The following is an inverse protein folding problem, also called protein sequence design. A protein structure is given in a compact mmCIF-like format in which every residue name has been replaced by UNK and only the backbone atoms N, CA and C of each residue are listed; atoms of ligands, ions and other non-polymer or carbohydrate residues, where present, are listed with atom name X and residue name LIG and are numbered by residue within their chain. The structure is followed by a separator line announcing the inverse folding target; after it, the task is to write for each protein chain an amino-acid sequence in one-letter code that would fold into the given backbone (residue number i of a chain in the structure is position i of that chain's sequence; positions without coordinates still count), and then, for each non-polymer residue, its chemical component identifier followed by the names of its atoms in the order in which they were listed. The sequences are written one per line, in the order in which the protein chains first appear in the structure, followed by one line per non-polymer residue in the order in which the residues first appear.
data_IF_871425001431
#
_entry.id   IF_871425001431
#
_cell.length_a   1.000
_cell.length_b   1.000
_cell.length_c   1.000
_cell.angle_alpha   90.00
_cell.angle_beta   90.00
_cell.angle_gamma   90.00
#
_symmetry.space_group_name_H-M   'P 1'
#
loop_
_entity.id
_entity.type
_entity.pdbx_description
1 polymer ?
#
# COMPACT_ATOMS: atom_id res chain seq x y z
N UNK A 1 -14.31 -25.69 -23.36
CA UNK A 1 -14.23 -25.66 -21.81
C UNK A 1 -14.05 -24.48 -21.48
N UNK A 2 -15.38 -23.67 -21.12
CA UNK A 2 -15.93 -22.50 -20.88
C UNK A 2 -15.06 -22.35 -19.58
N UNK A 3 -13.75 -21.42 -18.95
CA UNK A 3 -13.46 -21.35 -17.88
C UNK A 3 -14.87 -20.41 -17.48
N UNK A 4 -15.30 -20.81 -15.95
CA UNK A 4 -16.09 -19.72 -15.55
C UNK A 4 -15.26 -19.05 -14.75
N UNK A 5 -15.63 -17.78 -15.60
CA UNK A 5 -15.38 -16.46 -14.63
C UNK A 5 -15.72 -16.23 -13.27
N UNK A 6 -14.88 -16.51 -12.79
CA UNK A 6 -15.31 -16.18 -11.29
C UNK A 6 -15.91 -15.02 -11.01
N UNK A 7 -16.97 -14.53 -10.23
CA UNK A 7 -17.76 -13.52 -10.00
C UNK A 7 -17.80 -12.77 -8.95
N UNK A 8 -16.75 -12.96 -7.94
CA UNK A 8 -16.02 -12.50 -6.61
C UNK A 8 -15.47 -10.92 -6.93
N UNK A 9 -15.61 -10.39 -6.70
CA UNK A 9 -15.73 -8.56 -6.73
C UNK A 9 -13.79 -9.13 -6.37
N UNK A 10 -13.21 -9.60 -5.25
CA UNK A 10 -12.01 -9.37 -4.65
C UNK A 10 -11.10 -10.71 -4.93
N UNK A 11 -9.81 -10.98 -5.21
CA UNK A 11 -9.47 -12.21 -5.43
C UNK A 11 -7.99 -12.33 -4.28
N UNK A 12 -7.77 -13.42 -3.97
CA UNK A 12 -6.42 -13.76 -3.73
C UNK A 12 -6.04 -14.10 -5.06
N UNK A 13 -4.35 -13.81 -5.03
CA UNK A 13 -3.30 -14.45 -5.72
C UNK A 13 -2.20 -14.88 -4.88
N UNK A 14 -1.67 -15.83 -4.74
CA UNK A 14 -0.82 -16.12 -4.36
C UNK A 14 0.57 -16.68 -5.07
N UNK A 15 1.97 -16.03 -4.83
CA UNK A 15 2.62 -15.53 -5.94
C UNK A 15 4.10 -16.66 -5.38
N UNK A 16 5.13 -17.68 -6.16
CA UNK A 16 5.66 -18.38 -5.54
C UNK A 16 6.95 -17.65 -4.90
N UNK A 17 6.87 -16.07 -5.21
CA UNK A 17 7.88 -15.38 -4.50
C UNK A 17 7.90 -15.00 -2.89
N UNK A 18 6.07 -15.38 -2.82
CA UNK A 18 6.01 -15.16 -1.07
C UNK A 18 5.53 -13.88 -1.53
N UNK A 19 4.62 -13.30 -2.19
CA UNK A 19 3.67 -12.16 -2.40
C UNK A 19 2.12 -12.68 -2.38
N UNK A 20 1.63 -12.50 -1.71
CA UNK A 20 0.28 -12.42 -1.76
C UNK A 20 -0.63 -11.10 -1.88
N UNK A 21 -1.09 -11.15 -3.53
CA UNK A 21 -1.94 -10.46 -3.94
C UNK A 21 -3.70 -10.00 -3.80
N UNK A 22 -3.65 -9.24 -3.17
CA UNK A 22 -5.17 -8.98 -3.31
C UNK A 22 -5.59 -7.77 -4.30
N UNK A 23 -6.35 -8.59 -5.26
CA UNK A 23 -6.75 -7.70 -6.17
C UNK A 23 -8.47 -7.71 -6.38
N UNK A 24 -8.55 -6.40 -6.45
CA UNK A 24 -10.14 -6.10 -6.55
C UNK A 24 -10.56 -5.95 -7.96
N UNK A 25 -11.54 -7.03 -8.22
CA UNK A 25 -11.97 -7.49 -9.36
C UNK A 25 -13.22 -7.59 -9.89
N UNK A 26 -13.50 -6.15 -10.13
CA UNK A 26 -15.36 -5.66 -10.21
C UNK A 26 -14.79 -4.27 -11.27
N UNK A 27 -13.84 -4.80 -12.67
CA UNK A 27 -13.44 -3.60 -13.51
C UNK A 27 -14.88 -3.22 -14.68
N UNK A 28 -15.73 -3.70 -14.62
CA UNK A 28 -17.17 -3.49 -15.08
C UNK A 28 -18.06 -2.06 -14.29
N UNK A 29 -18.01 -1.86 -12.92
CA UNK A 29 -18.44 -1.06 -12.17
C UNK A 29 -16.97 -0.26 -11.48
N UNK A 30 -16.21 -0.51 -12.24
CA UNK A 30 -14.85 0.68 -11.36
C UNK A 30 -14.43 0.17 -10.13
N UNK A 31 -14.82 -0.95 -9.49
CA UNK A 31 -14.30 -1.75 -8.41
C UNK A 31 -14.93 -0.74 -7.28
N UNK A 32 -16.17 -0.27 -7.94
CA UNK A 32 -17.19 0.06 -6.66
C UNK A 32 -17.48 -0.74 -5.50
N UNK A 33 -17.48 0.53 -4.33
CA UNK A 33 -18.38 -0.18 -3.33
C UNK A 33 -19.55 -0.57 -2.66
N UNK A 34 -20.19 -1.44 -3.01
CA UNK A 34 -21.46 -1.94 -2.66
C UNK A 34 -21.26 -2.72 -1.30
N UNK A 35 -22.24 -3.35 -0.62
CA UNK A 35 -22.30 -3.69 0.43
C UNK A 35 -21.22 -5.52 0.11
N UNK A 36 -21.47 -5.54 -0.91
CA UNK A 36 -21.08 -7.57 -1.43
C UNK A 36 -19.50 -7.03 -1.57
N UNK A 37 -19.23 -6.14 -2.23
CA UNK A 37 -17.65 -5.33 -2.24
C UNK A 37 -17.22 -5.65 -1.46
N UNK A 38 -17.58 -4.75 -0.31
CA UNK A 38 -17.07 -4.35 0.75
C UNK A 38 -16.85 -5.50 1.83
N UNK A 39 -17.83 -6.26 1.79
CA UNK A 39 -18.02 -7.60 2.59
C UNK A 39 -16.77 -8.57 2.07
N UNK A 40 -16.84 -8.77 0.94
CA UNK A 40 -15.78 -9.97 0.15
C UNK A 40 -14.63 -9.06 0.78
N UNK A 41 -14.15 -7.97 0.44
CA UNK A 41 -13.01 -7.73 0.75
C UNK A 41 -12.30 -7.61 1.97
N UNK A 42 -13.35 -7.12 3.36
CA UNK A 42 -13.37 -7.67 4.51
C UNK A 42 -12.72 -9.00 4.77
N UNK A 43 -13.61 -9.78 4.30
CA UNK A 43 -13.36 -11.30 4.22
C UNK A 43 -11.78 -12.19 3.60
N UNK A 44 -11.54 -11.60 2.89
CA UNK A 44 -10.21 -11.39 1.85
C UNK A 44 -9.13 -10.53 2.39
N UNK A 45 -9.26 -9.86 3.00
CA UNK A 45 -8.26 -8.98 4.15
C UNK A 45 -8.32 -9.87 5.39
N UNK A 46 -8.90 -10.35 5.84
CA UNK A 46 -8.84 -11.42 7.00
C UNK A 46 -8.35 -12.54 6.70
N UNK A 47 -8.81 -13.49 5.71
CA UNK A 47 -7.75 -14.28 4.91
C UNK A 47 -6.64 -13.73 4.85
N UNK A 48 -6.47 -12.75 4.12
CA UNK A 48 -4.20 -12.56 4.24
C UNK A 48 -3.77 -12.26 5.41
N UNK A 49 -4.77 -11.35 6.29
CA UNK A 49 -4.08 -11.50 7.47
C UNK A 49 -3.56 -12.81 8.46
N UNK A 50 -4.61 -13.71 8.41
CA UNK A 50 -4.05 -15.10 8.51
C UNK A 50 -2.59 -16.02 7.91
N UNK A 51 -2.62 -15.20 6.58
CA UNK A 51 -0.87 -16.05 6.18
C UNK A 51 -0.57 -15.03 4.80
N UNK A 52 -0.09 -13.89 5.34
CA UNK A 52 0.13 -12.74 4.78
C UNK A 52 1.15 -13.03 3.88
N UNK A 53 1.97 -14.18 3.86
CA UNK A 53 3.49 -14.54 3.09
C UNK A 53 4.36 -13.23 3.63
N UNK A 54 5.03 -12.90 2.63
CA UNK A 54 6.22 -11.74 2.95
C UNK A 54 6.33 -10.58 2.90
N UNK A 55 5.16 -9.67 2.03
CA UNK A 55 4.51 -8.91 1.61
C UNK A 55 3.18 -9.27 0.87
N UNK A 56 2.41 -7.83 0.70
CA UNK A 56 1.27 -8.04 0.43
C UNK A 56 1.18 -7.08 -0.72
N UNK A 57 0.47 -7.68 -1.84
CA UNK A 57 0.41 -6.20 -2.80
C UNK A 57 -0.95 -6.07 -3.10
N UNK A 58 -1.72 -4.80 -3.19
CA UNK A 58 -3.11 -4.53 -3.12
C UNK A 58 -3.02 -3.90 -4.80
N UNK A 59 -3.81 -4.19 -5.15
CA UNK A 59 -4.04 -3.73 -6.81
C UNK A 59 -5.49 -3.85 -7.04
N UNK A 60 -5.89 -3.72 -8.52
CA UNK A 60 -7.40 -3.58 -9.08
C UNK A 60 -6.89 -4.22 -10.69
N UNK A 61 -7.64 -4.79 -10.75
CA UNK A 61 -8.21 -5.38 -11.85
C UNK A 61 -8.86 -4.03 -13.10
N UNK A 62 -8.52 -4.14 -14.79
CA UNK A 62 -9.04 -2.84 -15.31
C UNK A 62 -8.55 -1.57 -15.47
N UNK A 63 -9.12 -0.30 -15.49
CA UNK A 63 -9.39 0.91 -16.44
C UNK A 63 -9.19 1.82 -14.65
N UNK A 64 -8.91 1.15 -13.39
CA UNK A 64 -9.82 2.21 -12.19
C UNK A 64 -9.12 1.21 -11.24
N UNK A 65 -8.46 1.98 -10.00
CA UNK A 65 -8.17 1.54 -8.67
C UNK A 65 -9.76 1.04 -8.03
N UNK A 66 -10.46 2.14 -7.45
CA UNK A 66 -11.83 2.10 -7.12
C UNK A 66 -12.17 3.37 -7.29
N UNK A 67 -13.51 3.67 -7.53
CA UNK A 67 -14.25 4.61 -7.52
C UNK A 67 -14.79 5.00 -6.31
N UNK A 68 -15.04 4.27 -5.43
CA UNK A 68 -15.41 4.04 -4.11
C UNK A 68 -17.05 3.62 -3.97
N UNK A 69 -17.59 4.26 -2.88
CA UNK A 69 -18.89 3.78 -2.84
C UNK A 69 -19.73 3.74 -3.92
N UNK A 70 -20.57 2.71 -3.97
CA UNK A 70 -21.53 2.73 -5.02
C UNK A 70 -22.77 3.50 -4.82
N UNK A 71 -22.79 4.60 -5.34
CA UNK A 71 -24.07 5.86 -5.41
C UNK A 71 -25.09 5.68 -6.00
N UNK A 72 -25.31 4.01 -6.83
CA UNK A 72 -26.50 3.77 -8.03
C UNK A 72 -27.53 2.76 -6.38
N UNK A 73 -26.27 1.98 -5.81
CA UNK A 73 -26.73 0.97 -4.53
C UNK A 73 -27.37 2.07 -3.70
N UNK A 74 -26.70 3.17 -3.41
CA UNK A 74 -27.10 3.82 -2.26
C UNK A 74 -28.58 4.83 -2.37
N UNK A 75 -28.45 5.78 -3.53
CA UNK A 75 -29.50 6.24 -4.29
C UNK A 75 -31.28 5.46 -4.20
N UNK A 76 -31.13 4.19 -4.59
CA UNK A 76 -31.56 3.07 -4.68
C UNK A 76 -32.44 2.86 -3.27
N UNK A 77 -32.15 3.14 -2.06
CA UNK A 77 -32.03 2.44 -0.77
C UNK A 77 -33.82 3.53 -0.13
N UNK A 78 -33.72 4.79 -0.32
CA UNK A 78 -34.70 5.66 0.01
C UNK A 78 -34.77 6.20 1.58
N UNK A 79 -35.22 5.96 2.48
CA UNK A 79 -35.56 6.06 3.77
C UNK A 79 -34.22 5.44 4.79
N UNK A 80 -33.74 4.04 3.60
CA UNK A 80 -32.58 3.20 4.35
C UNK A 80 -31.23 3.59 4.09
N UNK A 81 -31.35 4.51 3.44
CA UNK A 81 -30.08 4.52 2.90
C UNK A 81 -28.82 4.70 3.89
N UNK A 82 -28.66 5.69 4.90
CA UNK A 82 -27.89 5.64 6.25
C UNK A 82 -27.70 4.49 6.75
N UNK A 83 -28.40 3.62 6.86
CA UNK A 83 -28.39 2.15 7.57
C UNK A 83 -27.49 1.73 6.30
N UNK A 84 -27.85 1.43 5.14
CA UNK A 84 -27.01 0.61 4.18
C UNK A 84 -25.24 0.79 3.94
N UNK A 85 -25.45 3.08 3.86
CA UNK A 85 -24.17 3.65 3.68
C UNK A 85 -23.26 2.93 4.88
N UNK A 86 -23.69 3.09 6.43
CA UNK A 86 -22.90 2.82 7.57
C UNK A 86 -22.47 0.76 7.41
N UNK A 87 -23.44 -0.20 6.93
CA UNK A 87 -23.06 -1.12 6.74
C UNK A 87 -22.03 -1.56 5.72
N UNK A 88 -21.85 -0.46 4.44
CA UNK A 88 -20.65 -0.28 3.55
C UNK A 88 -19.69 -0.35 4.04
N UNK A 89 -19.82 0.80 4.56
CA UNK A 89 -18.83 1.82 5.44
C UNK A 89 -18.08 0.98 6.45
N UNK A 90 -18.62 0.54 7.35
CA UNK A 90 -18.36 -0.73 8.57
C UNK A 90 -17.30 -1.59 8.11
N UNK A 91 -17.84 -2.65 6.64
CA UNK A 91 -17.28 -3.71 6.28
C UNK A 91 -15.97 -3.08 5.03
N UNK A 92 -16.00 -1.97 4.39
CA UNK A 92 -14.58 -1.49 4.14
C UNK A 92 -14.15 -0.92 5.30
N UNK A 93 -14.35 -0.37 6.58
CA UNK A 93 -13.35 -0.20 7.39
C UNK A 93 -12.61 -1.29 8.28
N UNK A 94 -12.88 -2.52 8.99
CA UNK A 94 -13.11 -3.36 8.70
C UNK A 94 -11.81 -4.36 7.85
N UNK A 95 -11.80 -3.80 6.91
CA UNK A 95 -10.92 -4.72 5.37
C UNK A 95 -9.58 -3.38 5.33
N UNK A 96 -9.61 -2.69 5.66
CA UNK A 96 -8.62 -0.98 5.75
C UNK A 96 -7.99 -1.52 7.41
N UNK A 97 -8.67 -1.97 8.08
CA UNK A 97 -7.95 -1.98 9.91
C UNK A 97 -7.00 -3.37 9.71
N UNK A 98 -7.55 -4.43 9.05
CA UNK A 98 -6.92 -5.57 8.49
C UNK A 98 -5.53 -5.34 7.74
N UNK A 99 -5.94 -4.72 6.63
CA UNK A 99 -4.60 -4.89 6.05
C UNK A 99 -3.44 -3.43 6.26
N UNK A 100 -4.07 -2.84 7.16
CA UNK A 100 -3.37 -1.59 8.04
C UNK A 100 -2.18 -2.59 9.41
N UNK A 101 -3.05 -3.60 9.90
CA UNK A 101 -2.77 -4.03 11.36
C UNK A 101 -1.77 -5.58 10.77
N UNK A 102 -1.67 -5.68 9.41
CA UNK A 102 -0.83 -6.91 8.96
C UNK A 102 0.75 -6.34 9.53
N UNK A 103 1.32 -7.12 10.05
CA UNK A 103 2.38 -7.70 10.35
C UNK A 103 3.67 -7.39 9.14
N UNK A 104 3.19 -7.49 7.89
CA UNK A 104 4.41 -7.36 6.57
C UNK A 104 4.05 -6.44 6.03
N UNK A 105 5.02 -5.79 4.52
CA UNK A 105 4.97 -4.27 4.11
C UNK A 105 3.80 -4.94 3.33
N UNK A 106 2.94 -3.80 3.14
CA UNK A 106 1.89 -3.44 2.37
C UNK A 106 2.21 -2.79 1.12
N UNK A 107 2.03 -3.25 -0.06
CA UNK A 107 2.72 -2.32 -1.13
C UNK A 107 1.05 -2.24 -1.85
N UNK A 108 0.72 -0.89 -2.48
CA UNK A 108 -0.41 -0.48 -3.46
C UNK A 108 -0.20 -0.03 -5.05
N UNK A 109 -1.13 -0.75 -5.48
CA UNK A 109 -0.40 -0.18 -6.93
C UNK A 109 -1.90 0.61 -7.21
N UNK A 110 -1.82 1.63 -7.78
CA UNK A 110 -2.62 2.43 -8.03
C UNK A 110 -2.69 2.90 -9.56
N UNK A 111 -3.40 2.52 -10.57
CA UNK A 111 -3.94 2.90 -11.93
C UNK A 111 -5.47 3.44 -11.90
N UNK A 112 -5.22 4.52 -12.61
CA UNK A 112 -6.85 5.03 -13.16
C UNK A 112 -7.07 5.87 -12.32
N UNK A 113 -8.62 5.75 -11.60
CA UNK A 113 -9.20 6.60 -10.84
C UNK A 113 -9.28 6.03 -9.58
N UNK A 114 -8.66 6.57 -8.13
CA UNK A 114 -8.85 5.80 -7.28
C UNK A 114 -10.11 7.47 -6.49
N UNK A 115 -11.54 7.15 -5.93
CA UNK A 115 -12.11 8.54 -5.56
C UNK A 115 -12.78 7.75 -4.28
N UNK A 116 -13.66 8.85 -3.61
CA UNK A 116 -13.93 8.25 -2.32
C UNK A 116 -13.02 7.17 -1.16
N UNK A 117 -14.02 6.45 -0.72
CA UNK A 117 -12.82 5.51 0.20
C UNK A 117 -11.97 4.61 -0.97
N UNK A 118 -12.49 5.06 -2.08
CA UNK A 118 -11.03 3.82 -2.97
C UNK A 118 -9.83 4.47 -2.82
N UNK A 119 -9.56 5.72 -2.29
CA UNK A 119 -8.15 6.91 -1.72
C UNK A 119 -8.25 6.42 -0.42
N UNK A 120 -8.89 5.92 0.36
CA UNK A 120 -8.69 5.65 2.05
C UNK A 120 -8.05 4.43 1.57
N UNK A 121 -8.41 3.33 0.58
CA UNK A 121 -8.30 1.94 0.64
C UNK A 121 -6.62 2.24 -0.31
N UNK A 122 -7.04 3.21 -1.18
CA UNK A 122 -5.18 3.14 -1.78
C UNK A 122 -3.99 3.22 -0.71
N UNK A 123 -4.48 4.62 0.15
CA UNK A 123 -3.47 4.51 1.27
C UNK A 123 -3.41 3.86 2.78
N UNK A 124 -3.77 2.60 2.71
CA UNK A 124 -3.66 1.91 3.86
C UNK A 124 -1.92 1.33 3.48
N UNK A 125 -1.50 1.11 2.03
CA UNK A 125 -0.46 0.68 1.95
C UNK A 125 0.46 1.20 2.76
N UNK A 126 1.83 0.53 2.65
CA UNK A 126 3.16 1.40 3.56
C UNK A 126 3.84 2.00 2.42
N UNK A 127 3.67 1.05 1.06
CA UNK A 127 4.27 2.00 0.12
C UNK A 127 3.41 1.73 -0.99
N UNK A 128 3.05 3.07 -1.41
CA UNK A 128 2.07 3.24 -2.49
C UNK A 128 3.09 3.68 -4.05
N UNK A 129 2.24 3.04 -4.86
CA UNK A 129 2.84 3.09 -6.64
C UNK A 129 1.93 3.64 -7.35
N UNK A 130 1.22 4.87 -8.49
CA UNK A 130 0.82 5.49 -9.08
C UNK A 130 0.94 5.28 -9.92
N UNK A 131 0.37 4.98 -11.06
CA UNK A 131 0.38 5.14 -12.55
C UNK A 131 0.12 6.84 -12.51
N UNK A 132 1.20 7.68 -13.37
CA UNK A 132 1.14 9.31 -13.50
C UNK A 132 -0.05 9.93 -14.05
N UNK A 133 -0.71 9.13 -14.75
CA UNK A 133 -2.03 9.45 -15.30
C UNK A 133 -2.97 8.57 -14.09
N UNK A 134 -2.74 8.39 -13.14
CA UNK A 134 -3.93 8.18 -12.27
C UNK A 134 -4.39 9.29 -11.35
N UNK A 135 -5.72 9.08 -10.78
CA UNK A 135 -6.92 10.69 -10.51
C UNK A 135 -6.82 9.93 -9.27
N UNK A 136 -6.62 10.74 -8.42
CA UNK A 136 -7.30 11.08 -6.94
C UNK A 136 -7.76 11.61 -7.02
N UNK A 137 -9.18 11.47 -6.13
CA UNK A 137 -10.43 12.60 -5.83
C UNK A 137 -11.35 12.12 -4.91
N UNK A 138 -11.51 12.71 -3.69
CA UNK A 138 -12.19 12.72 -2.53
C UNK A 138 -13.53 12.17 -2.31
N UNK A 139 -14.26 13.76 -3.09
CA UNK A 139 -15.47 13.50 -3.86
C UNK A 139 -16.54 13.69 -2.79
N UNK A 140 -16.38 13.54 -1.50
CA UNK A 140 -17.82 13.63 -0.81
C UNK A 140 -18.17 14.34 -0.39
N UNK A 141 -17.60 15.57 -0.09
CA UNK A 141 -18.14 17.05 0.15
C UNK A 141 -19.43 17.05 -1.01
N UNK A 142 -18.69 17.22 -2.18
CA UNK A 142 -19.45 16.94 -3.78
C UNK A 142 -21.18 16.63 -3.49
N UNK A 143 -21.15 15.46 -3.12
CA UNK A 143 -22.10 14.44 -2.72
C UNK A 143 -22.74 14.59 -1.46
N UNK A 144 -22.66 16.02 -0.81
CA UNK A 144 -23.02 15.65 0.82
C UNK A 144 -22.29 14.69 1.68
N UNK A 145 -21.66 14.02 1.91
CA UNK A 145 -21.10 12.87 2.94
C UNK A 145 -19.75 13.43 3.54
N UNK A 146 -19.64 12.99 4.12
CA UNK A 146 -18.13 12.83 5.00
C UNK A 146 -16.87 11.83 4.61
N UNK A 147 -15.65 11.99 4.36
CA UNK A 147 -14.65 11.48 4.52
C UNK A 147 -15.12 9.79 5.04
N UNK A 148 -14.54 8.45 4.62
CA UNK A 148 -14.80 7.04 5.39
C UNK A 148 -13.65 6.35 4.95
N UNK A 149 -13.53 4.93 5.01
CA UNK A 149 -12.74 4.08 4.67
C UNK A 149 -10.74 5.12 4.86
N UNK A 150 -10.56 5.86 6.35
CA UNK A 150 -9.80 6.23 7.02
C UNK A 150 -9.20 7.16 6.09
N UNK A 151 -9.43 7.92 5.17
CA UNK A 151 -9.10 8.93 4.44
C UNK A 151 -8.70 10.21 5.39
N UNK A 152 -9.45 10.62 6.20
CA UNK A 152 -9.61 11.86 7.25
C UNK A 152 -8.25 11.26 7.94
N UNK A 153 -8.20 10.35 8.42
CA UNK A 153 -6.83 9.82 9.32
C UNK A 153 -5.69 9.83 8.45
N UNK A 154 -5.36 9.01 7.34
CA UNK A 154 -4.57 9.03 6.74
C UNK A 154 -3.98 10.47 6.41
N UNK A 155 -4.78 11.30 5.46
CA UNK A 155 -4.86 12.30 4.80
C UNK A 155 -4.15 13.54 5.44
N UNK A 156 -4.26 13.85 6.97
CA UNK A 156 -3.59 15.06 7.02
C UNK A 156 -1.91 14.50 7.51
N UNK A 157 -1.89 13.09 8.03
CA UNK A 157 -0.17 12.91 8.30
C UNK A 157 0.20 12.87 7.20
N UNK A 158 -0.21 12.33 5.81
CA UNK A 158 0.70 12.00 4.77
C UNK A 158 0.89 13.29 4.39
N UNK A 159 0.16 14.68 4.09
CA UNK A 159 0.16 15.59 3.11
C UNK A 159 0.33 16.65 3.72
N UNK A 160 0.35 16.55 5.36
CA UNK A 160 0.04 17.81 6.71
C UNK A 160 -1.82 18.27 6.19
N UNK A 161 -1.98 19.11 7.64
CA UNK A 161 -3.22 19.28 7.67
C UNK A 161 -4.16 20.32 6.44
N UNK A 162 -3.40 21.19 6.15
CA UNK A 162 -3.39 22.36 4.94
C UNK A 162 -4.12 21.52 3.58
N UNK A 163 -3.51 20.70 3.18
CA UNK A 163 -3.62 20.49 1.85
C UNK A 163 -4.65 19.04 1.80
N UNK A 164 -4.40 18.24 3.15
CA UNK A 164 -6.02 17.50 3.72
C UNK A 164 -7.09 18.19 3.37
N UNK A 165 -7.17 19.31 4.14
CA UNK A 165 -8.18 20.28 4.05
C UNK A 165 -8.53 20.38 2.50
N UNK A 166 -7.15 20.95 1.61
CA UNK A 166 -7.91 21.68 0.48
C UNK A 166 -8.42 20.36 -0.39
N UNK A 167 -7.60 19.09 -0.20
CA UNK A 167 -8.64 18.21 -1.20
C UNK A 167 -9.70 17.66 -0.63
N UNK A 168 -9.93 17.71 0.59
CA UNK A 168 -11.06 17.17 0.84
C UNK A 168 -12.67 18.23 0.70
N UNK A 169 -12.34 19.14 1.27
CA UNK A 169 -13.34 20.49 0.96
C UNK A 169 -13.78 21.25 0.24
N UNK A 170 -12.40 21.36 -1.16
CA UNK A 170 -12.93 21.71 -2.36
C UNK A 170 -12.66 20.38 -3.51
N UNK A 171 -12.68 19.16 -2.81
CA UNK A 171 -12.82 18.01 -4.02
C UNK A 171 -11.70 17.99 -4.52
N UNK A 172 -10.31 18.49 -5.32
CA UNK A 172 -9.93 18.88 -5.86
C UNK A 172 -9.19 17.38 -6.73
N UNK A 173 -8.65 17.15 -7.48
CA UNK A 173 -8.34 16.40 -8.15
C UNK A 173 -6.63 16.05 -8.47
N UNK A 174 -6.10 14.85 -7.77
CA UNK A 174 -4.57 15.15 -8.04
C UNK A 174 -4.22 14.20 -9.11
N UNK A 175 -3.27 14.45 -9.74
CA UNK A 175 -2.21 12.99 -10.91
C UNK A 175 -1.70 12.53 -9.83
N UNK A 176 -1.26 11.24 -10.65
CA UNK A 176 0.04 10.49 -10.02
C UNK A 176 1.06 11.31 -9.81
N UNK A 177 1.54 12.40 -10.08
CA UNK A 177 2.79 12.93 -10.15
C UNK A 177 2.23 14.16 -8.94
N UNK A 178 1.22 14.63 -9.44
CA UNK A 178 0.95 15.59 -8.17
C UNK A 178 0.93 14.93 -6.74
N UNK A 179 0.54 13.56 -6.68
CA UNK A 179 -0.05 12.68 -5.51
C UNK A 179 1.83 12.53 -5.09
N UNK A 180 2.63 12.47 -5.80
CA UNK A 180 4.01 11.76 -5.73
C UNK A 180 4.67 13.25 -4.86
N UNK A 181 4.33 14.56 -5.50
CA UNK A 181 5.34 15.86 -4.88
C UNK A 181 4.41 16.04 -4.11
N UNK A 182 3.08 15.63 -3.33
CA UNK A 182 2.23 16.27 -2.30
C UNK A 182 2.76 15.18 -1.21
N UNK A 183 3.71 14.40 -1.75
CA UNK A 183 3.76 13.07 -0.93
C UNK A 183 2.75 12.13 -0.26
N UNK A 184 1.81 12.44 -0.99
CA UNK A 184 0.52 11.39 -1.19
C UNK A 184 0.62 10.08 -1.45
N UNK A 185 1.63 9.38 -2.23
CA UNK A 185 2.17 8.11 -2.63
C UNK A 185 3.68 8.35 -2.72
N UNK A 186 4.17 6.90 -2.73
CA UNK A 186 6.00 7.13 -2.63
C UNK A 186 6.33 7.11 -4.00
N UNK A 187 5.74 7.10 -5.08
CA UNK A 187 6.65 7.06 -6.07
C UNK A 187 4.80 6.97 -7.45
N UNK A 188 5.53 7.64 -8.15
CA UNK A 188 4.67 7.78 -9.68
C UNK A 188 5.31 6.92 -10.76
N UNK A 189 4.93 6.62 -11.45
CA UNK A 189 5.79 5.58 -12.79
C UNK A 189 4.71 5.56 -14.09
N UNK A 190 5.54 5.14 -15.25
CA UNK A 190 4.42 5.09 -16.10
C UNK A 190 3.45 3.87 -16.09
N UNK A 191 2.23 3.87 -16.75
CA UNK A 191 1.26 3.35 -16.51
C UNK A 191 1.68 1.90 -16.79
N UNK A 192 2.62 1.75 -17.79
CA UNK A 192 2.65 0.27 -18.58
C UNK A 192 3.71 -0.44 -17.34
N UNK A 193 4.33 0.49 -16.76
CA UNK A 193 5.34 -0.22 -15.85
C UNK A 193 4.57 -0.48 -14.39
N UNK A 194 4.00 0.06 -13.76
CA UNK A 194 3.01 0.09 -12.68
C UNK A 194 3.12 -1.58 -11.98
N UNK A 195 2.51 -2.05 -12.57
CA UNK A 195 2.36 -4.14 -12.10
C UNK A 195 3.23 -4.39 -12.25
N UNK A 196 4.59 -3.99 -12.67
CA UNK A 196 5.70 -4.38 -12.86
C UNK A 196 6.72 -4.00 -11.82
N UNK A 197 6.48 -2.87 -11.68
CA UNK A 197 7.16 -1.97 -10.31
C UNK A 197 6.60 -2.63 -9.16
N UNK A 198 5.03 -2.07 -9.26
CA UNK A 198 4.70 -2.37 -7.82
C UNK A 198 4.82 -4.54 -7.41
N UNK A 199 4.94 -4.98 -8.10
CA UNK A 199 5.26 -6.42 -8.00
C UNK A 199 6.55 -6.32 -7.38
N UNK A 200 7.71 -6.15 -8.54
CA UNK A 200 9.13 -6.53 -8.09
C UNK A 200 9.49 -5.54 -6.89
N UNK A 201 8.43 -4.36 -6.44
CA UNK A 201 8.60 -3.82 -4.95
C UNK A 201 8.27 -4.73 -3.57
N UNK A 202 7.32 -5.24 -3.95
CA UNK A 202 6.41 -6.47 -3.40
C UNK A 202 7.47 -7.54 -3.30
N UNK A 203 8.12 -8.07 -4.24
CA UNK A 203 9.18 -9.51 -3.85
C UNK A 203 10.47 -9.13 -3.62
N UNK A 204 10.63 -7.77 -3.60
CA UNK A 204 12.00 -7.34 -2.93
C UNK A 204 12.19 -7.48 -1.26
N UNK A 205 10.49 -6.89 -0.75
CA UNK A 205 10.34 -6.66 0.65
C UNK A 205 10.09 -8.26 1.56
N UNK A 206 9.51 -9.12 0.34
CA UNK A 206 8.89 -10.40 0.74
C UNK A 206 10.16 -11.10 0.72
N UNK A 207 11.19 -11.35 -0.18
CA UNK A 207 12.75 -11.50 0.21
C UNK A 207 13.26 -10.79 1.00
N UNK A 208 13.44 -10.01 1.40
CA UNK A 208 14.10 -9.46 2.63
C UNK A 208 14.36 -9.53 4.37
N UNK A 209 14.71 -9.09 5.11
CA UNK A 209 14.94 -9.70 6.16
C UNK A 209 13.18 -9.77 7.07
N UNK A 210 12.62 -10.14 6.90
CA UNK A 210 11.27 -10.29 7.11
C UNK A 210 10.84 -10.23 8.68
N UNK A 211 11.51 -10.37 9.89
CA UNK A 211 11.53 -9.70 11.60
C UNK A 211 11.81 -8.53 11.35
N UNK A 212 13.44 -7.88 10.34
CA UNK A 212 13.32 -6.50 10.54
C UNK A 212 12.42 -5.63 10.04
N UNK A 213 11.89 -5.78 8.96
CA UNK A 213 10.61 -5.49 8.39
C UNK A 213 9.91 -5.11 8.86
N UNK A 214 9.11 -6.06 9.78
CA UNK A 214 7.97 -6.38 10.91
C UNK A 214 8.35 -5.38 11.90
N UNK A 215 9.04 -5.26 12.66
CA UNK A 215 9.51 -4.83 13.85
C UNK A 215 9.68 -3.03 13.10
N UNK A 216 10.40 -2.47 12.48
CA UNK A 216 10.52 -1.01 11.33
C UNK A 216 8.94 -0.55 11.17
N UNK A 217 7.90 -1.78 10.70
CA UNK A 217 6.67 -1.11 9.99
C UNK A 217 6.18 -0.83 11.57
N UNK A 218 6.27 -1.50 12.16
CA UNK A 218 6.21 -1.55 14.18
C UNK A 218 6.06 -0.14 14.56
N UNK A 219 7.56 0.10 14.41
CA UNK A 219 8.10 1.20 14.55
C UNK A 219 7.35 2.57 14.29
N UNK A 220 7.28 2.19 12.71
CA UNK A 220 6.83 3.80 11.98
C UNK A 220 5.54 3.80 11.95
N UNK A 221 4.62 2.82 12.58
CA UNK A 221 2.96 3.04 12.68
C UNK A 221 2.93 3.85 14.49
N UNK A 222 3.66 2.86 15.76
CA UNK A 222 3.62 3.46 16.87
C UNK A 222 4.23 5.01 17.09
N UNK A 223 5.21 5.46 16.47
CA UNK A 223 5.95 6.53 16.15
C UNK A 223 4.40 8.04 15.99
N UNK A 224 3.62 7.87 15.94
CA UNK A 224 2.80 8.66 15.34
C UNK A 224 1.81 8.96 16.36
N UNK A 225 2.02 8.34 17.53
CA UNK A 225 1.07 8.93 18.94
C UNK A 225 2.22 8.62 19.96
N UNK A 226 3.12 8.53 20.29
CA UNK A 226 4.41 8.49 21.29
C UNK A 226 4.77 9.48 21.55
N UNK A 227 5.45 9.82 22.67
CA UNK A 227 6.58 10.45 23.12
C UNK A 227 8.11 9.87 22.40
N UNK A 228 8.66 10.99 22.13
CA UNK A 228 9.89 10.49 21.54
C UNK A 228 11.08 9.74 22.45
N UNK A 229 10.93 10.23 23.84
CA UNK A 229 11.71 9.40 24.91
C UNK A 229 11.25 8.01 24.73
N UNK A 230 10.07 7.62 25.02
CA UNK A 230 9.35 6.18 24.91
C UNK A 230 10.09 5.24 23.59
N UNK A 231 9.42 6.16 22.31
CA UNK A 231 9.84 5.23 20.96
C UNK A 231 11.09 5.06 20.86
N UNK A 232 11.83 5.84 20.97
CA UNK A 232 13.96 5.86 21.42
C UNK A 232 14.04 4.28 22.17
N UNK A 233 13.53 4.55 23.39
CA UNK A 233 13.77 3.15 24.36
C UNK A 233 12.95 1.91 23.65
N UNK A 234 12.02 2.03 22.70
CA UNK A 234 11.69 0.80 22.27
C UNK A 234 12.46 0.70 20.95
N UNK A 235 13.36 1.38 19.86
CA UNK A 235 13.96 0.93 18.99
C UNK A 235 14.76 0.78 19.17
N UNK A 236 15.83 0.96 20.43
CA UNK A 236 16.77 0.37 21.08
C UNK A 236 16.64 -0.93 21.78
N UNK A 237 15.37 -1.40 22.51
CA UNK A 237 15.51 -2.46 22.60
C UNK A 237 15.22 -3.47 21.08
N UNK A 238 14.73 -3.33 20.09
CA UNK A 238 13.95 -4.04 18.82
C UNK A 238 15.68 -4.09 18.14
N UNK A 239 16.14 -3.18 18.39
CA UNK A 239 17.54 -3.72 17.43
C UNK A 239 18.36 -4.10 17.81
N UNK A 240 18.38 -4.06 19.12
CA UNK A 240 19.23 -4.94 20.03
C UNK A 240 18.55 -6.87 19.49
N UNK A 241 17.54 -6.77 19.67
CA UNK A 241 16.93 -7.98 20.11
C UNK A 241 16.85 -9.08 18.74
N UNK A 242 17.37 -8.07 17.16
CA UNK A 242 17.10 -8.26 15.99
C UNK A 242 18.11 -8.57 16.01
N UNK A 243 19.38 -7.91 16.07
CA UNK A 243 21.08 -8.49 16.11
C UNK A 243 21.24 -9.63 16.67
N UNK A 244 21.09 -9.47 17.95
CA UNK A 244 20.70 -10.87 18.75
C UNK A 244 20.43 -12.42 17.52
N UNK A 245 19.53 -12.06 16.58
CA UNK A 245 18.97 -13.07 16.01
C UNK A 245 19.83 -13.67 14.71
N UNK A 246 19.52 -14.83 14.35
CA UNK A 246 20.36 -15.67 12.84
C UNK A 246 20.30 -14.67 11.57
N UNK A 247 19.24 -14.32 11.49
CA UNK A 247 18.87 -13.71 10.54
C UNK A 247 19.75 -12.23 10.12
N UNK A 248 19.87 -11.81 11.24
CA UNK A 248 20.57 -10.40 11.07
C UNK A 248 22.30 -10.74 11.07
N UNK A 249 22.42 -11.58 11.60
CA UNK A 249 24.15 -12.06 11.86
C UNK A 249 24.50 -12.63 10.13
N UNK A 250 23.80 -13.23 10.02
CA UNK A 250 23.97 -13.92 8.31
C UNK A 250 23.92 -12.62 7.31
N UNK A 251 23.08 -11.65 7.28
CA UNK A 251 23.10 -10.79 6.65
C UNK A 251 23.96 -9.36 6.52
N UNK A 252 24.58 -9.61 7.96
CA UNK A 252 25.48 -8.95 8.24
C UNK A 252 26.89 -9.33 7.73
N UNK A 253 27.35 -10.28 7.51
CA UNK A 253 28.11 -11.69 7.53
C UNK A 253 27.90 -11.09 5.59
N UNK A 254 27.43 -11.30 5.25
CA UNK A 254 27.24 -11.21 3.30
C UNK A 254 27.30 -9.96 2.87
N UNK A 255 27.09 -9.11 3.74
CA UNK A 255 27.42 -7.52 3.34
C UNK A 255 28.74 -7.64 3.25
N UNK A 256 29.47 -7.68 4.41
CA UNK A 256 30.86 -7.64 4.84
C UNK A 256 31.72 -7.98 3.53
N UNK A 257 31.24 -9.37 3.12
CA UNK A 257 32.06 -10.14 2.44
C UNK A 257 31.97 -9.22 0.98
N UNK A 258 30.84 -8.99 0.45
CA UNK A 258 30.45 -8.14 -0.71
C UNK A 258 31.31 -6.99 -0.92
N UNK A 259 31.32 -6.25 0.52
CA UNK A 259 32.00 -5.33 0.09
C UNK A 259 33.61 -5.42 0.25
N UNK A 260 33.82 -6.32 0.70
CA UNK A 260 35.48 -6.82 0.90
C UNK A 260 35.35 -7.07 -0.72
N UNK A 261 34.94 -7.53 -1.19
CA UNK A 261 35.33 -8.63 -2.49
C UNK A 261 35.04 -6.81 -3.74
N UNK A 262 34.17 -6.25 -3.69
CA UNK A 262 34.44 -4.87 -4.72
C UNK A 262 35.62 -4.17 -4.02
N UNK A 263 36.50 -3.97 -3.05
CA UNK A 263 37.27 -3.36 -2.85
C UNK A 263 38.64 -3.96 -3.55
N UNK A 264 38.50 -5.35 -3.23
CA UNK A 264 39.38 -6.19 -4.24
C UNK A 264 39.65 -5.75 -4.88
N UNK A 265 38.38 -5.71 -6.11
CA UNK A 265 37.83 -5.51 -7.62
C UNK A 265 38.67 -4.57 -7.93
N UNK A 266 38.51 -2.93 -7.59
CA UNK A 266 38.96 -1.97 -7.41
C UNK A 266 40.49 -1.84 -6.97
N UNK A 267 41.29 -2.45 -6.41
CA UNK A 267 42.76 -2.38 -6.15
C UNK A 267 43.31 -3.33 -7.32
N UNK A 268 42.42 -4.07 -7.74
CA UNK A 268 43.22 -4.97 -8.91
C UNK A 268 43.34 -4.33 -10.33
N UNK A 269 42.08 -3.33 -10.17
CA UNK A 269 41.46 -2.72 -11.67
C UNK A 269 43.06 -1.28 -11.48
N UNK A 270 43.17 -1.01 -10.45
CA UNK A 270 44.65 -0.12 -10.21
C UNK A 270 45.90 -0.63 -10.65
N UNK A 271 46.11 -1.46 -10.25
CA UNK A 271 47.37 -2.20 -10.27
C UNK A 271 47.58 -2.74 -11.82
N UNK A 272 46.58 -2.76 -12.33
CA UNK A 272 46.79 -3.17 -13.97
C UNK A 272 46.46 -1.97 -15.08
N UNK A 273 46.45 -0.83 -14.06
CA UNK A 273 46.13 0.53 -15.40
C UNK A 273 47.99 0.50 -16.18
N UNK A 274 48.22 0.67 -17.43
CA UNK A 274 49.46 1.19 -18.08
C UNK A 274 49.99 2.06 -17.54
N UNK A 275 51.08 2.04 -17.11
CA UNK A 275 51.98 3.32 -16.68
C UNK A 275 52.09 4.02 -17.93
N UNK A 276 51.60 5.14 -17.73
CA UNK A 276 52.11 5.81 -19.09
C UNK A 276 53.16 6.95 -19.03
N UNK A 277 53.74 6.39 -20.19
CA UNK A 277 55.21 6.31 -20.73
C UNK A 277 55.01 7.82 -21.31
N UNK A 278 55.94 9.14 -20.82
CA UNK A 278 55.93 9.77 -20.98
C UNK A 278 56.98 10.12 -21.74
#
# INVERSE_FOLDING_TARGET
MSLAVSTEPVRIVRHPDRVVELRLDDPGRGNALDLRTAEALRDTAREVAADPGGAVLLRAAGGSFCVGGDLRAFAGRGTGTGAYVHAVASAAHAAVQALYELPVPVVTAVRGAAAGGGVGLALVGDIVLAARSARFRLAYTAIGLTPDCGASWFLPRLVGPRRAADLILTNRVLTGDDAERWGLVSRSVEGEELDVAAHRTAAGLAAGAGAALRAAKGLLRAGTGDELGRHLAEEARLIATLADGREARDRMAAFLAARDRAKAGDSRAEADAPESVS
#
